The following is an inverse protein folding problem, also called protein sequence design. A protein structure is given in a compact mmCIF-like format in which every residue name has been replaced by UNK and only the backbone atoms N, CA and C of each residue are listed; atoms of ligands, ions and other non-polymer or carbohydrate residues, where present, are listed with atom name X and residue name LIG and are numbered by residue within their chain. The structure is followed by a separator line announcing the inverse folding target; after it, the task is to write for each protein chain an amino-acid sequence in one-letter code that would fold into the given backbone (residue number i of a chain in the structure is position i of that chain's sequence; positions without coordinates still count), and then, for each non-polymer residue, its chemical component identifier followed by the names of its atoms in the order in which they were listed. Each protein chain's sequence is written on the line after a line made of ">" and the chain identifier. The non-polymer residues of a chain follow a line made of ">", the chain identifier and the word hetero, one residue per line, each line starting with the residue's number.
data_IF_229071141427
#
_entry.id   IF_229071141427
#
_cell.length_a   1.000
_cell.length_b   1.000
_cell.length_c   1.000
_cell.angle_alpha   90.00
_cell.angle_beta   90.00
_cell.angle_gamma   90.00
#
_symmetry.space_group_name_H-M   'P 1'
#
loop_
_entity.id
_entity.type
_entity.pdbx_description
1 polymer ?
#
# COMPACT_ATOMS: atom_id res chain seq x y z
N UNK A 1 10.13 -13.09 5.15
CA UNK A 1 11.32 -13.41 4.05
C UNK A 1 11.58 -12.04 4.59
N UNK A 2 11.66 -10.35 4.43
CA UNK A 2 12.31 -9.70 4.77
C UNK A 2 13.95 -9.67 5.91
N UNK A 3 12.74 -9.99 7.02
CA UNK A 3 13.86 -10.19 8.24
C UNK A 3 14.67 -11.19 8.00
N UNK A 4 13.95 -12.34 8.02
CA UNK A 4 15.36 -13.07 7.97
C UNK A 4 16.47 -13.14 6.64
N UNK A 5 16.10 -12.59 5.86
CA UNK A 5 17.05 -11.91 4.77
C UNK A 5 18.34 -11.09 5.52
N UNK A 6 17.68 -10.10 6.18
CA UNK A 6 18.13 -9.04 6.90
C UNK A 6 19.02 -9.75 8.41
N UNK A 7 18.73 -11.17 8.44
CA UNK A 7 19.70 -11.61 9.58
C UNK A 7 18.73 -11.63 11.07
N UNK A 8 17.60 -11.49 11.08
CA UNK A 8 17.16 -11.31 11.96
C UNK A 8 16.61 -12.58 12.31
N UNK A 9 17.39 -12.77 13.87
CA UNK A 9 16.99 -13.99 14.25
C UNK A 9 15.82 -14.27 15.03
N UNK A 10 15.08 -13.73 15.43
CA UNK A 10 13.55 -14.02 16.22
C UNK A 10 12.68 -13.32 15.42
N UNK A 11 11.58 -13.89 14.60
CA UNK A 11 10.50 -12.98 14.26
C UNK A 11 9.40 -13.84 14.78
N UNK A 12 8.56 -12.68 14.94
CA UNK A 12 7.23 -13.09 15.73
C UNK A 12 5.96 -12.34 14.97
N UNK A 13 5.11 -13.36 14.85
CA UNK A 13 3.80 -13.04 14.49
C UNK A 13 2.83 -12.78 15.36
N UNK A 14 1.93 -12.08 14.97
CA UNK A 14 0.83 -11.37 15.95
C UNK A 14 -0.35 -11.00 14.99
N UNK A 15 -1.50 -11.97 15.50
CA UNK A 15 -2.70 -12.04 14.40
C UNK A 15 -3.60 -12.06 14.98
N UNK A 16 -5.09 -11.27 14.76
CA UNK A 16 -6.30 -11.00 15.66
C UNK A 16 -7.05 -12.42 15.36
N UNK A 17 -7.32 -13.23 16.76
CA UNK A 17 -8.05 -14.45 16.15
C UNK A 17 -9.34 -13.99 16.07
N UNK A 18 -9.86 -15.23 15.23
CA UNK A 18 -11.13 -15.54 14.79
C UNK A 18 -12.32 -15.64 15.73
N UNK A 19 -13.95 -15.32 16.28
CA UNK A 19 -14.81 -15.36 17.21
C UNK A 19 -14.57 -16.84 17.83
N UNK A 20 -13.88 -18.06 17.23
CA UNK A 20 -13.78 -18.76 17.87
C UNK A 20 -12.35 -19.35 18.84
N UNK A 21 -12.04 -18.52 18.90
CA UNK A 21 -10.23 -17.82 19.43
C UNK A 21 -9.07 -18.42 18.80
N UNK A 22 -9.18 -18.66 17.46
CA UNK A 22 -8.38 -19.13 16.27
C UNK A 22 -7.41 -18.52 15.17
N UNK A 23 -6.53 -18.44 14.97
CA UNK A 23 -5.83 -17.78 13.89
C UNK A 23 -5.91 -18.82 12.76
N UNK A 24 -6.17 -17.39 11.84
CA UNK A 24 -6.52 -18.31 10.22
C UNK A 24 -5.90 -19.27 9.71
N UNK A 25 -6.21 -20.55 8.93
CA UNK A 25 -5.28 -21.92 9.24
C UNK A 25 -4.12 -21.49 7.81
N UNK A 26 -5.09 -20.42 6.79
CA UNK A 26 -3.72 -19.95 5.89
C UNK A 26 -2.76 -19.09 6.50
N UNK A 27 -2.94 -18.34 7.03
CA UNK A 27 -1.94 -17.56 7.95
C UNK A 27 -1.34 -17.65 8.69
N UNK A 28 -1.88 -18.70 9.60
CA UNK A 28 -0.41 -20.56 9.93
C UNK A 28 0.80 -20.63 9.34
N UNK A 29 -0.66 -20.98 8.23
CA UNK A 29 0.55 -21.75 7.13
C UNK A 29 1.53 -20.71 6.11
N UNK A 30 0.99 -19.82 5.75
CA UNK A 30 2.11 -18.83 5.68
C UNK A 30 2.62 -18.50 6.73
N UNK A 31 2.93 -18.31 8.01
CA UNK A 31 3.74 -18.35 9.04
C UNK A 31 5.00 -19.50 9.27
N UNK A 32 4.33 -21.05 9.33
CA UNK A 32 5.26 -21.74 9.55
C UNK A 32 6.08 -21.77 7.68
N UNK A 33 5.61 -21.55 6.57
CA UNK A 33 6.26 -21.33 5.17
C UNK A 33 7.82 -20.02 5.25
N UNK A 34 7.30 -19.23 6.28
CA UNK A 34 8.29 -18.19 6.43
C UNK A 34 8.91 -18.51 7.65
N UNK A 35 8.85 -19.35 8.56
CA UNK A 35 9.84 -19.91 9.77
C UNK A 35 9.79 -18.85 10.76
N UNK A 36 8.48 -18.44 10.52
CA UNK A 36 8.26 -17.69 12.13
C UNK A 36 8.51 -18.31 13.28
N UNK A 37 9.42 -18.02 14.35
CA UNK A 37 9.54 -18.41 15.21
C UNK A 37 8.24 -18.75 17.16
N UNK A 38 7.59 -17.54 16.35
CA UNK A 38 6.25 -17.53 17.67
C UNK A 38 5.56 -16.90 16.83
N UNK A 39 4.03 -17.21 17.40
CA UNK A 39 2.86 -16.86 16.92
C UNK A 39 1.85 -16.53 17.89
N UNK A 40 1.18 -15.44 17.88
CA UNK A 40 0.35 -15.59 19.27
C UNK A 40 -0.61 -14.78 18.88
N UNK A 41 -1.93 -15.41 18.99
CA UNK A 41 -3.53 -15.09 18.94
C UNK A 41 -3.47 -13.68 19.52
N UNK A 42 -3.26 -12.13 19.06
CA UNK A 42 -3.69 -11.23 19.46
C UNK A 42 -3.33 -10.22 18.47
N UNK A 43 -4.18 -9.34 18.32
CA UNK A 43 -4.26 -7.59 17.43
C UNK A 43 -4.75 -6.54 17.86
N UNK A 44 -4.81 -5.70 17.10
CA UNK A 44 -5.01 -4.64 17.65
C UNK A 44 -4.13 -3.28 18.66
N UNK A 45 -4.23 -2.29 19.00
CA UNK A 45 -3.19 -1.51 19.91
C UNK A 45 -2.27 -2.48 20.96
N UNK A 46 -3.55 -3.23 21.43
CA UNK A 46 -2.86 -4.46 22.61
C UNK A 46 -1.93 -5.26 22.38
N UNK A 47 -1.92 -5.83 20.75
CA UNK A 47 -0.48 -6.00 20.16
C UNK A 47 0.64 -5.47 20.21
N UNK A 48 0.52 -3.95 19.58
CA UNK A 48 1.69 -3.36 19.53
C UNK A 48 2.30 -3.05 20.99
N UNK A 49 1.01 -2.58 21.62
CA UNK A 49 2.22 -2.55 23.36
C UNK A 49 3.08 -3.94 24.01
N UNK A 50 2.24 -4.97 24.12
CA UNK A 50 2.57 -6.13 23.99
C UNK A 50 3.70 -6.25 23.26
N UNK A 51 3.99 -6.51 22.11
CA UNK A 51 5.39 -6.53 21.42
C UNK A 51 6.59 -5.57 22.00
N UNK A 52 5.63 -4.22 22.06
CA UNK A 52 6.77 -3.19 22.49
C UNK A 52 7.81 -3.17 24.01
N UNK A 53 6.42 -3.39 24.75
CA UNK A 53 7.05 -3.51 26.18
C UNK A 53 7.12 -4.82 26.92
N UNK A 54 6.81 -6.34 26.57
CA UNK A 54 6.64 -7.12 26.78
C UNK A 54 5.16 -7.52 27.66
N UNK A 55 5.19 -9.08 28.17
CA UNK A 55 4.22 -9.56 29.05
C UNK A 55 4.65 -10.69 29.49
N UNK A 56 3.93 -11.42 30.78
CA UNK A 56 4.61 -12.38 31.36
C UNK A 56 4.85 -13.68 29.87
N UNK A 57 4.36 -13.37 29.09
CA UNK A 57 4.28 -14.23 27.65
C UNK A 57 4.74 -14.02 26.54
N UNK A 58 4.93 -12.90 26.18
CA UNK A 58 5.30 -12.23 24.98
C UNK A 58 6.86 -11.69 25.04
N UNK A 59 7.67 -11.89 25.04
CA UNK A 59 8.89 -11.18 25.13
C UNK A 59 9.00 -9.84 24.40
N UNK A 60 9.20 -8.39 24.50
CA UNK A 60 9.64 -7.44 23.88
C UNK A 60 10.40 -7.93 22.47
N UNK A 61 10.02 -7.27 21.57
CA UNK A 61 10.75 -7.09 20.25
C UNK A 61 11.48 -5.56 20.06
N UNK A 62 12.36 -5.40 19.20
CA UNK A 62 13.08 -4.33 18.77
C UNK A 62 12.62 -3.56 17.54
N UNK A 63 11.96 -4.19 16.97
CA UNK A 63 11.15 -3.60 15.43
C UNK A 63 10.31 -4.42 15.27
N UNK A 64 8.53 -3.36 15.36
CA UNK A 64 7.79 -4.04 14.65
C UNK A 64 7.04 -3.44 13.44
N UNK A 65 6.43 -4.55 12.22
CA UNK A 65 6.52 -4.31 11.22
C UNK A 65 4.88 -5.09 10.73
N UNK A 66 4.52 -4.31 10.03
CA UNK A 66 3.01 -5.16 9.66
C UNK A 66 1.85 -3.70 9.30
N UNK A 67 0.89 -3.86 8.73
CA UNK A 67 -0.19 -3.13 8.79
C UNK A 67 -1.34 -3.13 9.63
N UNK A 68 -1.80 -2.02 9.69
CA UNK A 68 -3.49 -1.92 10.73
C UNK A 68 -4.22 -0.76 10.40
N UNK A 69 -4.72 -1.19 11.54
CA UNK A 69 -6.04 -0.25 11.40
C UNK A 69 -5.69 0.92 12.42
N UNK A 70 -6.50 2.08 12.33
CA UNK A 70 -6.10 3.27 13.05
C UNK A 70 -5.51 3.17 14.56
N UNK A 71 -6.23 2.44 14.78
CA UNK A 71 -5.76 2.11 16.58
C UNK A 71 -4.52 1.36 16.33
N UNK A 72 -4.14 0.29 15.74
CA UNK A 72 -2.84 0.17 15.36
C UNK A 72 -1.91 1.50 14.90
N UNK A 73 -1.99 2.10 14.13
CA UNK A 73 -1.17 3.14 14.07
C UNK A 73 -1.12 4.18 14.98
N UNK A 74 -2.25 4.45 15.93
CA UNK A 74 -1.77 5.51 16.85
C UNK A 74 -1.01 4.21 17.91
N UNK A 75 -1.26 2.86 18.25
CA UNK A 75 0.01 2.32 19.13
C UNK A 75 1.36 2.45 18.60
N UNK A 76 1.46 2.30 17.32
CA UNK A 76 2.45 2.66 17.12
C UNK A 76 3.63 3.56 16.90
N UNK A 77 2.61 4.73 16.70
CA UNK A 77 2.83 6.03 17.01
C UNK A 77 3.62 6.80 18.45
N UNK A 78 2.55 6.16 19.47
CA UNK A 78 2.75 5.99 20.74
C UNK A 78 4.61 5.44 20.82
N UNK A 79 4.50 4.15 20.94
CA UNK A 79 5.81 3.33 20.75
C UNK A 79 6.99 3.56 20.05
N UNK A 80 6.61 3.98 19.32
CA UNK A 80 7.71 4.98 18.20
C UNK A 80 8.99 5.85 19.19
N UNK A 81 10.32 5.05 18.88
CA UNK A 81 11.47 5.29 19.94
C UNK A 81 11.48 4.59 21.00
N UNK A 82 10.66 3.96 21.99
CA UNK A 82 10.80 2.41 22.47
C UNK A 82 11.04 1.33 21.96
N UNK A 83 10.52 1.11 20.44
CA UNK A 83 11.02 0.71 19.47
C UNK A 83 11.26 0.73 18.04
N UNK A 84 11.79 0.59 17.27
CA UNK A 84 11.45 0.59 15.64
C UNK A 84 10.32 0.18 15.09
N UNK A 85 9.49 1.01 14.40
CA UNK A 85 8.90 0.60 13.52
C UNK A 85 8.93 0.85 11.79
N UNK A 86 8.28 0.04 10.84
CA UNK A 86 8.13 0.50 9.85
C UNK A 86 7.92 1.62 9.06
N UNK A 87 6.72 2.02 9.61
CA UNK A 87 6.29 3.64 8.96
C UNK A 87 4.64 3.88 9.97
N UNK A 88 4.33 4.94 9.76
CA UNK A 88 2.77 4.93 10.37
C UNK A 88 2.12 5.05 8.97
N UNK A 89 1.20 3.97 8.61
CA UNK A 89 0.75 4.04 7.62
C UNK A 89 -1.03 4.66 7.66
N UNK A 90 -1.30 5.09 6.67
CA UNK A 90 -2.52 5.95 6.31
C UNK A 90 -3.55 4.76 5.84
N UNK A 91 -5.03 5.52 5.11
CA UNK A 91 -5.31 4.66 3.84
C UNK A 91 -4.42 4.49 2.95
N UNK A 92 -4.22 3.05 2.11
CA UNK A 92 -3.81 2.81 1.02
C UNK A 92 -4.37 3.53 -0.22
N UNK A 93 -3.76 4.28 -1.21
CA UNK A 93 -3.92 5.31 -2.03
C UNK A 93 -3.13 4.62 -3.85
N UNK A 94 -4.14 5.23 -4.72
CA UNK A 94 -3.39 5.10 -5.92
C UNK A 94 -3.56 6.26 -6.88
N UNK A 95 -2.33 6.67 -7.31
CA UNK A 95 -2.24 7.60 -7.98
C UNK A 95 -1.86 7.06 -9.84
N UNK A 96 -2.68 7.23 -10.73
CA UNK A 96 -2.83 7.18 -12.21
C UNK A 96 -2.10 8.30 -12.98
N UNK A 97 -1.11 8.44 -13.85
CA UNK A 97 -0.69 8.91 -14.77
C UNK A 97 -1.23 8.55 -16.06
N UNK A 98 -2.10 9.31 -17.03
CA UNK A 98 -2.51 8.41 -18.32
C UNK A 98 -2.56 9.34 -19.29
N UNK A 99 -2.95 9.35 -20.52
CA UNK A 99 -2.71 9.94 -21.95
C UNK A 99 -3.83 9.85 -23.15
N UNK A 100 -3.88 9.99 -24.13
CA UNK A 100 -4.96 9.28 -25.56
C UNK A 100 -4.48 8.11 -25.23
N UNK A 101 -3.59 7.79 -25.39
CA UNK A 101 -3.12 6.36 -25.72
C UNK A 101 -3.59 5.10 -24.63
N UNK A 102 -3.58 5.27 -23.80
CA UNK A 102 -4.03 4.65 -22.58
C UNK A 102 -4.84 3.73 -22.20
N UNK A 103 -4.89 2.55 -21.82
CA UNK A 103 -6.14 1.68 -21.86
C UNK A 103 -6.35 1.77 -20.86
N UNK A 104 -7.95 2.84 -20.88
CA UNK A 104 -8.80 3.13 -19.91
C UNK A 104 -9.53 2.04 -19.61
N UNK A 105 -9.61 1.03 -19.78
CA UNK A 105 -10.45 -0.07 -19.13
C UNK A 105 -9.67 -0.56 -17.91
N UNK A 106 -8.21 -0.86 -18.75
CA UNK A 106 -7.38 -1.38 -17.48
C UNK A 106 -7.11 -0.24 -16.19
N UNK A 107 -6.43 1.15 -16.69
CA UNK A 107 -6.77 2.10 -15.36
C UNK A 107 -8.20 1.44 -15.01
N UNK A 108 -9.41 2.14 -15.22
CA UNK A 108 -10.59 1.92 -14.39
C UNK A 108 -10.72 0.52 -13.78
N UNK A 109 -10.04 -0.83 -14.11
CA UNK A 109 -10.10 -1.81 -13.23
C UNK A 109 -8.83 -2.04 -12.25
N UNK A 110 -7.49 -0.58 -12.24
CA UNK A 110 -6.84 -1.05 -10.86
C UNK A 110 -7.38 0.27 -9.94
N UNK A 111 -8.16 1.32 -10.32
CA UNK A 111 -8.89 2.07 -10.03
C UNK A 111 -10.16 1.70 -8.80
N UNK A 112 -10.59 0.47 -9.68
CA UNK A 112 -11.76 0.27 -9.14
C UNK A 112 -10.94 -0.72 -7.87
N UNK A 113 -10.56 -1.82 -8.26
CA UNK A 113 -9.33 -2.66 -7.53
C UNK A 113 -9.28 -2.26 -5.82
N UNK A 114 -9.14 -0.87 -6.61
CA UNK A 114 -7.83 -0.10 -4.81
C UNK A 114 -9.12 0.47 -4.33
N UNK A 115 -9.99 0.74 -5.13
CA UNK A 115 -11.57 1.13 -4.20
C UNK A 115 -11.79 0.17 -3.28
N UNK A 116 -11.63 -1.19 -3.33
CA UNK A 116 -12.15 -2.46 -2.53
C UNK A 116 -11.50 -2.34 -1.11
N UNK A 117 -10.16 -1.44 -0.91
CA UNK A 117 -9.64 -1.06 0.48
C UNK A 117 -10.44 -0.20 1.31
N UNK A 118 -11.32 0.82 0.67
CA UNK A 118 -12.26 1.03 1.94
C UNK A 118 -12.60 2.67 1.06
N UNK A 119 -13.63 3.27 1.53
CA UNK A 119 -14.45 4.62 1.29
C UNK A 119 -13.19 5.77 1.13
N UNK A 120 -12.19 5.81 2.35
CA UNK A 120 -11.28 6.37 2.51
C UNK A 120 -10.13 6.37 1.89
N UNK A 121 -10.05 5.25 1.09
CA UNK A 121 -8.76 5.20 -0.25
C UNK A 121 -9.12 6.18 -1.08
N UNK A 122 -7.87 7.11 -1.22
CA UNK A 122 -7.83 8.23 -1.61
C UNK A 122 -7.58 7.70 -3.81
N UNK A 123 -8.52 7.67 -4.61
CA UNK A 123 -7.81 7.58 -5.82
C UNK A 123 -7.33 9.32 -6.26
N UNK A 124 -6.50 8.87 -7.72
CA UNK A 124 -6.14 10.15 -8.80
C UNK A 124 -5.71 9.60 -9.95
N UNK A 125 -6.61 10.48 -10.60
CA UNK A 125 -6.06 10.10 -12.18
C UNK A 125 -5.70 11.61 -12.49
N UNK A 126 -4.71 11.48 -13.36
CA UNK A 126 -3.60 12.48 -13.80
C UNK A 126 -3.49 12.41 -15.32
N UNK A 127 -4.20 13.59 -16.51
CA UNK A 127 -4.34 12.93 -17.45
C UNK A 127 -2.92 14.47 -18.12
N UNK A 128 -2.67 13.88 -19.16
CA UNK A 128 -1.44 15.03 -19.78
C UNK A 128 -1.83 15.36 -21.17
N UNK A 129 -3.34 14.81 -21.31
CA UNK A 129 -3.67 15.22 -23.19
C UNK A 129 -5.46 15.86 -22.39
N UNK A 130 -5.68 16.71 -23.08
CA UNK A 130 -7.22 16.99 -22.72
C UNK A 130 -8.33 16.07 -23.08
N UNK A 131 -9.11 15.77 -22.67
CA UNK A 131 -10.02 14.97 -22.73
C UNK A 131 -10.30 13.65 -22.47
N UNK A 132 -9.31 13.21 -21.82
CA UNK A 132 -9.53 11.83 -21.16
C UNK A 132 -10.08 11.14 -20.32
N UNK A 133 -10.37 12.25 -19.38
CA UNK A 133 -10.42 11.91 -18.00
C UNK A 133 -12.15 11.86 -17.86
N UNK A 134 -12.66 12.22 -18.37
CA UNK A 134 -14.28 12.25 -19.01
C UNK A 134 -14.72 10.96 -19.27
N UNK A 135 -13.99 10.40 -20.37
CA UNK A 135 -13.79 8.92 -20.71
C UNK A 135 -13.18 7.57 -19.60
N UNK A 136 -12.18 7.99 -19.07
CA UNK A 136 -11.77 7.11 -18.14
C UNK A 136 -13.25 7.42 -16.87
N UNK A 137 -13.88 8.29 -16.48
CA UNK A 137 -15.02 8.25 -15.85
C UNK A 137 -16.31 7.60 -15.57
N UNK A 138 -16.59 7.47 -17.26
CA UNK A 138 -17.24 6.15 -17.63
C UNK A 138 -17.28 5.15 -17.99
N UNK A 139 -16.04 4.89 -17.65
CA UNK A 139 -15.27 3.06 -17.87
C UNK A 139 -15.08 2.95 -16.55
N UNK A 140 -14.54 3.99 -15.16
CA UNK A 140 -14.87 3.76 -13.79
C UNK A 140 -16.14 3.33 -13.23
N UNK A 141 -17.08 4.21 -13.76
CA UNK A 141 -18.64 4.01 -13.10
C UNK A 141 -19.58 2.78 -13.78
N UNK A 142 -18.51 1.92 -15.50
CA UNK A 142 -19.00 0.90 -15.63
C UNK A 142 -18.65 -0.21 -15.05
N UNK A 143 -16.77 -0.49 -14.90
CA UNK A 143 -16.28 -1.55 -14.37
C UNK A 143 -17.17 -1.55 -12.48
N UNK A 144 -17.07 -0.48 -11.76
CA UNK A 144 -17.64 -0.32 -10.72
C UNK A 144 -19.50 -1.04 -10.49
N UNK A 145 -20.11 -0.70 -11.83
CA UNK A 145 -21.30 -1.37 -11.69
C UNK A 145 -21.30 -2.65 -11.67
N UNK A 146 -20.28 -3.73 -12.41
CA UNK A 146 -19.65 -4.60 -12.74
C UNK A 146 -19.37 -5.29 -11.32
N UNK A 147 -18.56 -4.97 -10.49
CA UNK A 147 -17.78 -5.23 -9.30
C UNK A 147 -18.90 -5.13 -7.99
N UNK A 148 -19.17 -6.06 -6.85
CA UNK A 148 -20.04 -5.18 -5.96
C UNK A 148 -19.46 -5.33 -4.77
N UNK A 149 -17.88 -5.45 -4.91
CA UNK A 149 -17.40 -5.13 -3.94
C UNK A 149 -16.49 -4.06 -3.93
N UNK A 150 -16.92 -3.28 -5.06
CA UNK A 150 -16.05 -1.53 -5.16
C UNK A 150 -16.73 -0.46 -4.36
N UNK A 151 -16.12 0.36 -3.06
CA UNK A 151 -16.41 0.62 -2.53
C UNK A 151 -16.62 2.38 -2.94
N UNK A 152 -17.42 2.64 -2.80
CA UNK A 152 -17.43 4.46 -2.82
C UNK A 152 -16.57 4.75 -2.16
N UNK A 153 -15.68 5.51 -3.23
CA UNK A 153 -14.42 6.09 -3.11
C UNK A 153 -14.45 7.60 -3.36
N UNK A 154 -13.76 8.60 -3.31
CA UNK A 154 -13.06 9.56 -3.87
C UNK A 154 -12.54 9.49 -4.84
N UNK A 155 -12.80 9.74 -5.73
CA UNK A 155 -11.99 9.84 -7.21
C UNK A 155 -11.82 11.53 -7.91
N UNK A 156 -10.18 11.72 -7.46
CA UNK A 156 -9.87 13.34 -8.20
C UNK A 156 -9.12 12.85 -9.86
N UNK A 157 -9.70 14.04 -10.51
CA UNK A 157 -9.43 13.93 -12.01
C UNK A 157 -8.71 15.09 -12.17
N UNK A 158 -7.73 15.03 -12.88
CA UNK A 158 -6.47 16.46 -12.56
C UNK A 158 -6.15 16.76 -13.47
N UNK A 159 -6.42 17.59 -14.59
CA UNK A 159 -5.79 18.24 -15.64
C UNK A 159 -4.54 18.69 -15.68
N UNK A 160 -3.11 17.81 -16.03
CA UNK A 160 -1.53 18.51 -16.26
C UNK A 160 -1.36 19.25 -17.39
N UNK A 161 -0.73 20.05 -17.23
CA UNK A 161 -0.63 20.94 -18.40
C UNK A 161 0.96 20.12 -19.21
N UNK A 162 1.25 19.37 -18.67
CA UNK A 162 2.93 18.20 -19.02
C UNK A 162 2.76 16.90 -18.30
N UNK A 163 3.46 16.37 -18.79
CA UNK A 163 4.09 15.53 -17.89
C UNK A 163 4.71 15.20 -16.79
N UNK A 164 5.65 16.42 -17.02
CA UNK A 164 6.75 16.95 -15.72
C UNK A 164 5.90 17.42 -14.98
N UNK A 165 4.50 18.28 -15.06
CA UNK A 165 3.83 19.00 -14.01
C UNK A 165 2.96 17.61 -13.32
N UNK A 166 2.48 16.45 -14.03
CA UNK A 166 2.13 15.45 -13.40
C UNK A 166 3.14 15.07 -12.39
N UNK A 167 4.56 14.46 -12.82
CA UNK A 167 5.03 14.15 -12.22
C UNK A 167 5.35 15.06 -10.42
N UNK A 168 5.61 16.33 -10.88
CA UNK A 168 5.42 17.86 -9.94
C UNK A 168 4.33 17.02 -9.07
N UNK A 169 3.72 16.56 -9.41
CA UNK A 169 1.95 16.42 -8.59
C UNK A 169 2.37 15.26 -7.71
N UNK A 170 2.70 14.19 -8.07
CA UNK A 170 3.04 12.81 -7.45
C UNK A 170 3.97 13.02 -6.46
N UNK A 171 5.45 13.92 -6.70
CA UNK A 171 6.52 14.47 -5.69
C UNK A 171 5.89 14.77 -4.46
N UNK A 172 4.71 15.61 -4.65
CA UNK A 172 3.97 16.56 -4.09
C UNK A 172 2.92 15.74 -2.86
N UNK A 173 2.57 15.02 -3.90
CA UNK A 173 1.35 14.57 -3.31
C UNK A 173 2.08 12.91 -2.44
N UNK A 174 2.74 12.46 -2.60
CA UNK A 174 3.52 11.22 -2.46
C UNK A 174 2.79 9.70 -1.96
N UNK A 175 1.98 9.10 -3.23
CA UNK A 175 0.98 8.45 -3.06
C UNK A 175 1.96 6.98 -2.99
N UNK A 176 1.15 6.25 -2.21
CA UNK A 176 1.53 4.58 -2.17
C UNK A 176 1.43 3.71 -3.35
N UNK A 177 0.72 4.19 -4.39
CA UNK A 177 0.64 3.20 -5.60
C UNK A 177 0.79 3.95 -6.55
N UNK A 178 1.56 4.08 -7.59
CA UNK A 178 1.82 5.51 -8.73
C UNK A 178 2.09 4.28 -9.93
N UNK A 179 1.53 4.42 -11.02
CA UNK A 179 0.58 4.03 -12.48
C UNK A 179 1.43 5.60 -13.14
N UNK A 180 2.72 4.87 -13.66
CA UNK A 180 3.06 5.74 -15.09
C UNK A 180 2.61 4.82 -16.41
N UNK A 181 0.71 4.83 -16.54
CA UNK A 181 0.74 4.26 -18.16
C UNK A 181 0.65 4.73 -19.46
N UNK A 182 1.04 6.21 -18.89
CA UNK A 182 1.33 7.75 -20.32
C UNK A 182 2.51 7.19 -20.85
N UNK A 183 3.10 7.17 -21.80
CA UNK A 183 4.37 6.70 -22.28
C UNK A 183 5.39 8.03 -21.81
N UNK A 184 4.74 9.13 -22.42
CA UNK A 184 5.61 10.34 -22.15
C UNK A 184 5.59 10.58 -20.53
N UNK A 185 4.81 9.86 -19.57
CA UNK A 185 4.79 10.17 -17.93
C UNK A 185 6.31 8.86 -17.33
N UNK A 186 5.82 7.66 -18.58
CA UNK A 186 6.81 6.55 -18.26
C UNK A 186 8.32 6.78 -18.66
N UNK A 187 8.76 7.99 -19.40
CA UNK A 187 9.91 8.09 -19.30
C UNK A 187 10.47 9.46 -18.74
N UNK A 188 9.68 9.57 -17.66
CA UNK A 188 9.76 10.37 -16.57
C UNK A 188 9.90 9.69 -15.34
N UNK A 189 9.89 8.28 -14.91
CA UNK A 189 9.71 7.51 -13.79
C UNK A 189 11.08 7.99 -13.41
N UNK A 190 12.33 8.04 -13.45
CA UNK A 190 13.70 8.17 -12.66
C UNK A 190 13.49 9.48 -12.15
N UNK A 191 12.26 10.23 -12.21
CA UNK A 191 12.52 11.91 -11.22
C UNK A 191 11.10 11.69 -10.70
N UNK A 192 10.45 10.06 -9.99
CA UNK A 192 9.57 9.94 -9.37
C UNK A 192 10.90 10.10 -7.78
N UNK A 193 10.22 10.62 -6.76
CA UNK A 193 11.14 10.25 -5.96
C UNK A 193 10.76 10.05 -4.39
N UNK A 194 8.90 10.39 -4.39
CA UNK A 194 8.46 9.64 -2.92
C UNK A 194 6.98 9.36 -3.41
N UNK A 195 6.91 8.38 -4.00
CA UNK A 195 5.69 7.59 -4.46
C UNK A 195 6.71 5.93 -3.82
N UNK A 196 5.48 4.85 -2.92
CA UNK A 196 6.03 4.13 -2.22
C UNK A 196 6.41 2.88 -2.88
N UNK A 197 5.31 3.06 -4.07
CA UNK A 197 5.74 1.91 -5.53
C UNK A 197 5.44 2.82 -7.00
N UNK A 198 6.19 2.65 -7.95
CA UNK A 198 6.00 2.92 -8.89
C UNK A 198 5.97 1.74 -10.24
N UNK A 199 4.76 1.62 -10.85
CA UNK A 199 4.66 0.74 -12.16
C UNK A 199 4.75 1.46 -13.11
N UNK A 200 5.44 1.16 -14.19
CA UNK A 200 5.76 1.81 -15.41
C UNK A 200 5.56 0.96 -16.33
N UNK A 201 4.72 1.76 -17.13
CA UNK A 201 4.21 0.96 -18.41
C UNK A 201 2.30 0.46 -18.97
N UNK A 202 2.10 0.62 -19.80
CA UNK A 202 0.92 0.40 -19.86
C UNK A 202 0.16 -0.82 -19.59
N UNK A 203 0.88 -2.13 -19.05
CA UNK A 203 0.54 -3.46 -18.52
C UNK A 203 1.12 -3.63 -17.24
N UNK A 204 1.46 -2.63 -16.67
CA UNK A 204 2.19 -2.83 -14.98
C UNK A 204 1.19 -2.26 -13.94
N UNK A 205 0.18 -3.25 -14.23
CA UNK A 205 -1.05 -2.91 -12.84
C UNK A 205 -0.68 -2.80 -11.59
N UNK A 206 -1.15 -2.30 -10.44
CA UNK A 206 -0.59 -2.61 -9.44
C UNK A 206 -0.70 -3.81 -8.59
N UNK A 207 -1.72 -4.71 -8.98
CA UNK A 207 -1.67 -6.15 -8.71
C UNK A 207 -0.50 -6.74 -8.31
N UNK A 208 0.53 -6.37 -9.76
CA UNK A 208 2.07 -7.27 -9.57
C UNK A 208 2.35 -6.83 -8.60
N UNK A 209 2.20 -6.26 -7.50
CA UNK A 209 2.75 -5.42 -6.52
C UNK A 209 2.60 -6.52 -5.87
N UNK A 210 1.43 -6.95 -5.42
CA UNK A 210 0.93 -8.21 -4.29
C UNK A 210 1.56 -9.69 -4.42
N UNK A 211 1.90 -9.94 -6.00
CA UNK A 211 1.94 -11.60 -6.26
C UNK A 211 3.35 -11.79 -6.66
N UNK A 212 3.75 -11.36 -8.15
CA UNK A 212 4.91 -11.86 -8.45
C UNK A 212 6.11 -10.71 -9.04
N UNK A 213 5.84 -9.68 -8.91
CA UNK A 213 6.87 -8.65 -9.10
C UNK A 213 8.39 -8.98 -8.27
N UNK A 214 8.43 -9.69 -6.83
CA UNK A 214 9.32 -9.82 -6.28
C UNK A 214 9.43 -8.74 -5.14
N UNK A 215 8.75 -7.46 -4.72
CA UNK A 215 8.13 -6.33 -4.25
C UNK A 215 7.66 -7.00 -2.91
N UNK A 216 8.02 -6.47 -1.79
CA UNK A 216 7.08 -6.62 -0.56
C UNK A 216 6.12 -5.12 -0.62
N UNK A 217 4.77 -5.55 0.22
CA UNK A 217 4.10 -5.18 0.38
C UNK A 217 3.84 -3.72 1.04
N UNK A 218 5.14 -3.68 1.97
CA UNK A 218 4.89 -2.95 3.37
C UNK A 218 5.42 -1.31 2.89
N UNK A 219 4.73 -0.22 2.35
CA UNK A 219 5.03 0.97 1.31
C UNK A 219 4.48 2.14 2.42
N UNK A 220 5.36 2.81 1.88
CA UNK A 220 4.56 3.89 2.83
C UNK A 220 3.17 5.22 2.45
N UNK A 221 2.65 5.13 2.99
CA UNK A 221 1.00 5.95 2.33
C UNK A 221 0.84 7.44 3.34
N UNK A 222 0.05 8.10 2.45
CA UNK A 222 -0.26 9.07 3.26
C UNK A 222 0.76 9.98 3.12
N UNK A 223 1.22 9.76 1.92
CA UNK A 223 2.34 10.78 2.28
C UNK A 223 3.47 10.61 2.79
N UNK A 224 3.52 9.62 3.56
CA UNK A 224 4.99 9.39 4.24
C UNK A 224 6.10 8.71 3.46
N UNK A 225 5.79 8.67 2.01
CA UNK A 225 6.70 8.16 1.25
C UNK A 225 7.71 9.74 1.12
N UNK A 226 8.05 10.68 1.56
CA UNK A 226 8.57 11.76 1.71
C UNK A 226 10.07 11.50 2.76
N UNK A 227 9.14 10.90 3.82
CA UNK A 227 10.47 10.45 5.44
C UNK A 227 10.29 8.90 5.62
N UNK A 228 9.94 8.11 4.71
CA UNK A 228 9.78 6.57 4.72
C UNK A 228 9.95 5.65 3.57
N UNK A 229 10.33 4.40 3.25
CA UNK A 229 11.27 4.05 2.49
C UNK A 229 10.39 2.73 2.94
N UNK A 230 10.23 1.81 1.70
CA UNK A 230 9.43 0.61 1.35
C UNK A 230 9.91 -0.36 2.51
N UNK A 231 9.54 -1.25 3.07
CA UNK A 231 10.47 -2.17 4.17
C UNK A 231 11.57 -3.02 3.36
N UNK A 232 12.97 -2.85 3.85
CA UNK A 232 13.94 -3.49 2.99
C UNK A 232 14.57 -3.89 4.01
N UNK A 233 15.92 -5.29 3.79
CA UNK A 233 16.82 -5.26 4.40
C UNK A 233 17.86 -4.41 5.28
N UNK A 234 17.82 -3.62 4.23
CA UNK A 234 18.65 -2.59 4.58
C UNK A 234 18.54 -1.35 5.71
#
# INVERSE_FOLDING_TARGET
>A
VTARVAGVQRVVLVAPPAPDGQIDPTTLAAAALCEADEIYAVGGAQAIFALARGTDTIRPVDVIAGPGNAWVQAAKREVFGEVGIDSLAGPSDLTVVLDSRSNLRWAALDLCAQAEHGEESPLVAVDTEPGVLEALESEVETVAAEQPTVRECRLALVDAPSAEAAIDLVNRTAPEHLELISESAAALAGSVRTAGCVFVGPESGTAFGDYVAGSNHVLPTDGTGRIFGPLSPA
#
